data_IF_778938359447
#
_entry.id   IF_778938359447
#
_cell.length_a   1.000
_cell.length_b   1.000
_cell.length_c   1.000
_cell.angle_alpha   90.00
_cell.angle_beta   90.00
_cell.angle_gamma   90.00
#
_symmetry.space_group_name_H-M   'P 1'
#
loop_
_entity.id
_entity.type
_entity.pdbx_description
1 polymer ?
#
# COMPACT_ATOMS: atom_id res chain seq x y z
N UNK A 1 -17.27 2.63 -2.20
CA UNK A 1 -16.37 2.39 -2.87
C UNK A 1 -15.24 1.85 -2.14
N UNK A 2 -14.19 0.80 -2.07
CA UNK A 2 -12.92 0.70 -1.33
C UNK A 2 -12.12 0.92 -1.71
N UNK A 3 -11.64 2.39 -1.57
CA UNK A 3 -10.82 3.40 -2.15
C UNK A 3 -9.10 3.01 -1.41
N UNK A 4 -8.03 2.25 -2.42
CA UNK A 4 -7.12 1.91 -2.03
C UNK A 4 -6.56 2.89 -2.44
N UNK A 5 -5.30 3.34 -1.87
CA UNK A 5 -4.09 4.16 -2.66
C UNK A 5 -2.77 3.52 -2.21
N UNK A 6 -2.36 3.09 -3.63
CA UNK A 6 -0.94 2.60 -3.47
C UNK A 6 0.36 3.15 -4.20
N UNK A 7 1.70 2.89 -3.78
CA UNK A 7 2.85 3.89 -3.53
C UNK A 7 3.57 2.92 -4.46
N UNK A 8 4.03 3.10 -5.49
CA UNK A 8 4.33 2.21 -6.40
C UNK A 8 5.64 2.85 -7.33
N UNK A 9 6.68 2.22 -7.25
CA UNK A 9 7.87 2.55 -8.19
C UNK A 9 7.32 3.14 -9.99
N UNK A 10 7.63 3.82 -10.52
CA UNK A 10 7.51 3.87 -11.94
C UNK A 10 8.49 2.99 -12.25
N UNK A 11 9.42 1.95 -11.99
CA UNK A 11 10.54 1.39 -12.41
C UNK A 11 10.14 0.29 -12.09
N UNK A 12 9.94 -1.17 -12.96
CA UNK A 12 9.61 -2.33 -12.43
C UNK A 12 10.52 -3.10 -11.59
N UNK A 13 12.01 -2.75 -11.52
CA UNK A 13 12.68 -3.08 -10.85
C UNK A 13 13.38 -2.16 -9.77
N UNK A 14 12.72 -1.80 -8.82
CA UNK A 14 13.47 -0.78 -7.78
C UNK A 14 14.77 -0.98 -7.42
N UNK A 15 15.89 -0.11 -7.36
CA UNK A 15 17.06 -0.73 -6.53
C UNK A 15 16.68 -0.07 -5.59
N UNK A 16 17.45 -1.37 -4.47
CA UNK A 16 17.43 -0.54 -2.95
C UNK A 16 15.96 -0.51 -2.89
N UNK A 17 14.76 -1.30 -2.94
CA UNK A 17 13.25 -0.81 -2.76
C UNK A 17 13.18 -1.06 -1.27
N UNK A 18 13.65 -1.89 -0.41
CA UNK A 18 13.54 -2.20 0.56
C UNK A 18 13.93 -0.99 1.92
N UNK A 19 14.90 -0.68 1.36
CA UNK A 19 15.28 0.42 2.04
C UNK A 19 14.90 1.83 1.66
N UNK A 20 14.43 2.08 0.75
CA UNK A 20 13.78 2.79 0.58
C UNK A 20 11.76 2.99 0.89
N UNK A 21 11.45 1.96 0.69
CA UNK A 21 10.22 1.43 1.37
C UNK A 21 10.37 1.69 3.28
N UNK A 22 11.16 1.37 3.56
CA UNK A 22 11.92 1.93 5.38
C UNK A 22 11.79 3.49 5.48
N UNK A 23 12.37 4.05 4.24
CA UNK A 23 12.93 5.54 4.74
C UNK A 23 11.40 6.29 3.96
N UNK A 24 10.28 5.88 3.62
CA UNK A 24 8.80 6.02 3.52
C UNK A 24 8.17 5.90 4.50
N UNK A 25 8.19 4.94 5.39
CA UNK A 25 7.26 4.36 6.23
C UNK A 25 7.68 5.66 7.38
N UNK A 26 9.12 5.78 7.67
CA UNK A 26 10.09 6.62 8.50
C UNK A 26 9.27 7.64 8.45
N UNK A 27 8.89 8.48 6.98
CA UNK A 27 9.04 10.02 6.50
C UNK A 27 7.37 10.21 7.19
N UNK A 28 6.14 8.62 6.81
CA UNK A 28 4.80 8.78 7.13
C UNK A 28 4.43 9.00 8.63
N UNK A 29 5.54 7.96 9.45
CA UNK A 29 5.41 7.97 11.10
C UNK A 29 5.90 9.69 11.15
N UNK A 30 7.04 10.35 11.09
CA UNK A 30 6.94 11.88 11.36
C UNK A 30 5.81 12.82 10.99
N UNK A 31 5.24 11.86 9.68
CA UNK A 31 4.30 13.10 9.57
C UNK A 31 2.63 12.68 10.38
N UNK A 32 3.15 11.58 11.33
CA UNK A 32 2.01 11.37 11.96
C UNK A 32 0.28 11.15 11.14
N UNK A 33 0.93 10.71 9.73
CA UNK A 33 -0.02 9.42 8.83
C UNK A 33 -0.58 8.57 9.34
N UNK A 34 1.24 7.56 9.87
CA UNK A 34 0.72 6.25 10.01
C UNK A 34 1.43 6.33 11.30
N UNK A 35 1.02 4.55 12.27
CA UNK A 35 1.37 4.25 13.55
C UNK A 35 2.80 4.05 13.37
N UNK A 36 3.83 4.06 14.57
CA UNK A 36 4.78 3.33 14.39
C UNK A 36 4.77 2.16 14.55
N UNK A 37 3.84 1.10 15.37
CA UNK A 37 3.59 -0.23 15.43
C UNK A 37 3.58 -0.85 14.50
N UNK A 38 3.81 -1.92 14.22
CA UNK A 38 3.36 -2.71 13.54
C UNK A 38 2.20 -3.44 14.37
N UNK A 39 1.06 -3.73 13.35
CA UNK A 39 -0.15 -4.91 14.38
C UNK A 39 -0.84 -5.24 13.57
N UNK A 40 -2.07 -6.34 13.83
CA UNK A 40 -2.45 -6.89 12.89
C UNK A 40 -3.74 -6.57 11.84
N UNK A 41 -3.57 -5.29 11.92
CA UNK A 41 -4.50 -4.22 10.61
C UNK A 41 -4.48 -4.39 9.33
N UNK A 42 -3.65 -5.36 8.98
CA UNK A 42 -3.36 -5.52 7.51
C UNK A 42 -4.40 -6.79 6.65
N UNK A 43 -4.71 -6.61 5.24
CA UNK A 43 -5.59 -7.41 5.00
C UNK A 43 -5.09 -8.90 4.33
N UNK A 44 -3.72 -8.30 3.78
CA UNK A 44 -3.18 -9.28 2.88
C UNK A 44 -2.41 -10.53 4.09
N UNK A 45 -1.38 -11.58 3.43
CA UNK A 45 -1.39 -12.84 3.73
C UNK A 45 -0.94 -12.89 5.16
N UNK A 46 -0.08 -11.75 5.95
CA UNK A 46 0.28 -11.95 7.31
C UNK A 46 -0.39 -11.01 7.93
N UNK A 47 -1.46 -10.25 7.77
CA UNK A 47 -2.35 -9.34 7.98
C UNK A 47 -1.81 -8.40 8.79
N UNK A 48 0.09 -7.97 8.28
CA UNK A 48 0.94 -6.83 9.06
C UNK A 48 0.76 -5.56 8.62
N UNK A 49 0.09 -4.70 9.18
CA UNK A 49 0.76 -3.35 8.62
C UNK A 49 0.67 -2.66 9.53
N UNK A 50 0.93 -1.18 9.68
CA UNK A 50 1.16 0.29 10.43
C UNK A 50 -0.15 1.03 10.54
N UNK A 51 -1.02 0.76 11.49
CA UNK A 51 -2.31 1.42 11.63
C UNK A 51 -2.22 3.08 10.99
N UNK A 52 -3.42 3.07 10.67
CA UNK A 52 -3.70 4.99 10.25
C UNK A 52 -3.16 5.67 11.47
N UNK A 53 -3.01 6.64 11.78
CA UNK A 53 -2.34 7.51 12.50
C UNK A 53 -3.53 9.07 12.38
N UNK A 54 -4.00 9.88 13.53
CA UNK A 54 -4.67 10.94 13.64
C UNK A 54 -4.40 11.79 12.33
N UNK A 55 -3.16 12.09 12.33
CA UNK A 55 -2.50 12.99 11.47
C UNK A 55 -2.83 12.57 10.03
N UNK A 56 -3.14 11.32 9.69
CA UNK A 56 -3.31 11.23 8.42
C UNK A 56 -4.85 12.19 7.64
N UNK A 57 -5.43 12.58 8.67
CA UNK A 57 -6.80 13.97 8.44
C UNK A 57 -6.34 14.77 7.50
N UNK A 58 -4.86 15.15 7.97
CA UNK A 58 -4.59 16.85 6.94
C UNK A 58 -3.82 16.15 5.43
N UNK A 59 -3.77 15.16 5.14
CA UNK A 59 -3.30 14.54 3.97
C UNK A 59 -3.57 13.97 3.00
N UNK A 60 -5.38 14.07 3.36
CA UNK A 60 -6.23 13.28 2.62
C UNK A 60 -7.69 14.38 1.95
N UNK A 61 -7.72 14.07 0.69
CA UNK A 61 -8.97 14.66 0.43
C UNK A 61 -10.37 14.92 1.29
N UNK A 62 -10.32 13.81 1.68
CA UNK A 62 -11.70 13.12 2.26
C UNK A 62 -10.96 12.85 3.85
N UNK A 63 -10.95 13.30 5.04
CA UNK A 63 -10.74 13.26 6.32
C UNK A 63 -11.77 11.64 6.57
N UNK A 64 -13.15 12.24 6.62
CA UNK A 64 -14.57 11.71 7.10
C UNK A 64 -14.28 10.45 6.48
N UNK A 65 -13.78 9.63 5.28
CA UNK A 65 -13.41 8.52 5.07
C UNK A 65 -12.65 7.76 5.60
N UNK A 66 -11.47 8.10 6.36
CA UNK A 66 -10.48 7.35 6.73
C UNK A 66 -10.58 6.17 7.76
N UNK A 67 -10.65 4.99 7.78
CA UNK A 67 -10.76 3.63 7.98
C UNK A 67 -11.02 3.76 9.95
N UNK A 68 -10.64 4.63 10.63
CA UNK A 68 -10.31 4.42 12.13
C UNK A 68 -11.19 3.32 12.68
N UNK A 69 -10.88 2.84 13.58
CA UNK A 69 -11.67 1.20 14.55
C UNK A 69 -12.16 0.73 13.32
N UNK A 70 -11.61 0.54 12.00
CA UNK A 70 -11.66 -0.44 11.51
C UNK A 70 -10.79 -1.71 11.81
N UNK A 71 -11.38 -2.90 11.57
CA UNK A 71 -10.60 -4.20 11.38
C UNK A 71 -8.91 -3.90 10.55
N UNK A 72 -9.26 -3.65 9.59
CA UNK A 72 -8.34 -3.50 8.78
C UNK A 72 -8.21 -1.77 8.27
N UNK A 73 -7.12 -1.37 8.82
CA UNK A 73 -6.97 0.32 8.67
C UNK A 73 -5.67 0.03 8.74
N UNK A 74 -4.53 -0.48 7.88
CA UNK A 74 -3.15 -0.53 8.23
C UNK A 74 -2.56 -0.31 6.50
N UNK A 75 -1.58 0.34 6.72
CA UNK A 75 -0.95 0.77 5.45
C UNK A 75 0.44 -0.69 5.82
N UNK A 76 0.11 -1.33 4.52
CA UNK A 76 1.09 -2.94 4.25
C UNK A 76 2.31 -2.18 3.36
N UNK A 77 3.36 -2.68 3.72
CA UNK A 77 4.72 -2.57 2.98
C UNK A 77 4.75 -4.32 2.32
N UNK A 78 4.65 -4.26 0.91
CA UNK A 78 4.81 -4.85 0.16
C UNK A 78 6.16 -4.79 -0.92
N UNK A 79 7.18 -5.41 -0.79
CA UNK A 79 9.05 -5.17 -1.25
C UNK A 79 8.75 -6.79 -2.21
N UNK A 80 8.44 -7.09 -1.84
CA UNK A 80 8.49 -8.65 -3.21
C UNK A 80 7.70 -7.89 -4.45
N UNK A 81 7.82 -8.72 -5.67
CA UNK A 81 7.51 -8.33 -6.87
C UNK A 81 6.63 -9.15 -6.99
N UNK A 82 4.83 -8.32 -7.32
CA UNK A 82 3.83 -7.77 -7.49
C UNK A 82 3.15 -7.67 -8.42
N UNK A 83 2.22 -8.18 -9.19
CA UNK A 83 0.95 -7.40 -10.15
C UNK A 83 -0.18 -6.97 -9.21
N UNK A 84 -0.79 -5.77 -9.66
CA UNK A 84 -1.75 -5.49 -9.17
C UNK A 84 -2.65 -5.98 -10.05
N UNK A 85 -3.51 -6.96 -8.75
CA UNK A 85 -4.66 -8.00 -9.76
C UNK A 85 -6.20 -7.01 -8.91
N UNK A 86 -6.98 -6.74 -9.70
CA UNK A 86 -8.00 -6.16 -9.51
C UNK A 86 -9.08 -6.96 -9.47
N UNK A 87 -10.07 -6.51 -7.97
CA UNK A 87 -10.89 -7.43 -6.78
C UNK A 87 -12.10 -7.94 -7.77
N UNK A 88 -12.45 -7.23 -8.97
CA UNK A 88 -13.64 -7.84 -9.77
C UNK A 88 -12.82 -7.72 -11.26
N UNK A 89 -13.79 -8.15 -12.26
CA UNK A 89 -13.28 -8.35 -13.77
C UNK A 89 -11.68 -8.56 -14.11
N UNK A 90 -10.65 -9.34 -13.22
CA UNK A 90 -9.51 -9.48 -13.52
C UNK A 90 -9.38 -10.73 -14.00
N UNK A 91 -8.65 -10.32 -15.47
CA UNK A 91 -8.44 -11.43 -16.59
C UNK A 91 -7.67 -13.09 -16.30
N UNK A 92 -7.49 -12.85 -15.14
CA UNK A 92 -6.35 -14.49 -14.89
C UNK A 92 -5.43 -13.43 -15.40
N UNK A 93 -4.67 -13.01 -16.51
CA UNK A 93 -3.63 -12.31 -16.94
C UNK A 93 -2.93 -11.15 -16.77
N UNK A 94 -1.80 -10.84 -16.93
CA UNK A 94 -0.95 -9.77 -16.57
C UNK A 94 -0.48 -9.32 -17.84
N UNK A 95 -0.48 -8.69 -18.37
CA UNK A 95 0.35 -8.15 -20.04
C UNK A 95 1.43 -7.31 -19.99
N UNK A 96 2.22 -7.01 -20.20
CA UNK A 96 3.28 -5.55 -20.29
C UNK A 96 2.66 -4.86 -21.65
N UNK A 97 2.10 -3.31 -21.43
CA UNK A 97 1.13 -2.37 -22.37
C UNK A 97 1.97 -2.79 -23.64
N UNK A 98 3.55 -2.19 -23.73
CA UNK A 98 4.47 -2.22 -24.56
C UNK A 98 4.51 -3.43 -25.39
N UNK A 99 4.93 -4.94 -24.94
CA UNK A 99 5.19 -5.48 -25.59
C UNK A 99 4.22 -6.79 -25.81
N UNK A 100 3.24 -6.80 -25.07
CA UNK A 100 1.75 -7.99 -24.58
C UNK A 100 2.25 -8.97 -24.50
N UNK A 101 3.89 -9.52 -23.92
CA UNK A 101 4.35 -10.21 -22.63
C UNK A 101 3.34 -10.78 -21.74
N UNK A 102 3.63 -11.71 -21.29
CA UNK A 102 2.95 -12.14 -19.80
C UNK A 102 3.63 -11.69 -18.77
N UNK A 103 3.34 -10.84 -17.79
CA UNK A 103 4.22 -10.23 -17.04
C UNK A 103 3.63 -11.07 -15.26
N UNK A 104 4.22 -11.89 -14.90
CA UNK A 104 4.06 -12.42 -13.90
C UNK A 104 4.68 -14.15 -13.60
#
# INVERSE_FOLDING_TARGET
MNTQSIIVPQISTFPGHEARARLILRWLVKLDVVEPELTTCGRTYNKMAYAVAPGARRVVKHPDALPFGQTVNGLEIVTKRCIYTPLNDFAEEAGCPECRRGVG
#
